data_IF_330201378231
#
_entry.id   IF_330201378231
#
_cell.length_a   1.000
_cell.length_b   1.000
_cell.length_c   1.000
_cell.angle_alpha   90.00
_cell.angle_beta   90.00
_cell.angle_gamma   90.00
#
_symmetry.space_group_name_H-M   'P 1'
#
loop_
_entity.id
_entity.type
_entity.pdbx_description
1 polymer ?
#
# COMPACT_ATOMS: atom_id res chain seq x y z
N UNK A 1 22.62 -1.29 -19.29
CA UNK A 1 22.58 0.12 -18.15
C UNK A 1 22.95 -0.01 -16.52
N UNK A 2 23.70 0.49 -16.27
CA UNK A 2 24.32 0.00 -14.50
C UNK A 2 22.97 -0.55 -13.63
N UNK A 3 23.26 -1.30 -12.87
CA UNK A 3 21.89 -1.62 -12.13
C UNK A 3 21.10 -0.59 -10.94
N UNK A 4 22.56 0.45 -10.76
CA UNK A 4 21.87 1.68 -9.89
C UNK A 4 20.98 2.55 -10.94
N UNK A 5 21.36 2.88 -12.27
CA UNK A 5 20.52 3.38 -13.18
C UNK A 5 19.09 2.73 -13.49
N UNK A 6 19.13 1.32 -13.45
CA UNK A 6 17.56 0.77 -13.54
C UNK A 6 16.98 1.07 -11.99
N UNK A 7 17.66 0.94 -11.18
CA UNK A 7 17.21 1.21 -9.54
C UNK A 7 16.40 2.19 -9.22
N UNK A 8 17.11 3.76 -9.84
CA UNK A 8 16.41 5.16 -9.95
C UNK A 8 15.73 5.14 -11.36
N UNK A 9 15.69 4.68 -12.00
CA UNK A 9 14.32 4.21 -13.42
C UNK A 9 13.05 3.82 -12.48
N UNK A 10 13.20 2.74 -11.53
CA UNK A 10 12.07 2.10 -11.16
C UNK A 10 11.22 3.68 -10.12
N UNK A 11 12.55 4.18 -9.14
CA UNK A 11 11.91 4.33 -8.54
C UNK A 11 11.34 5.78 -8.50
N UNK A 12 11.98 6.24 -10.13
CA UNK A 12 11.97 7.34 -10.56
C UNK A 12 10.02 7.39 -11.44
N UNK A 13 9.89 6.52 -11.81
CA UNK A 13 8.62 6.16 -12.52
C UNK A 13 7.60 6.07 -11.42
N UNK A 14 7.90 5.04 -10.37
CA UNK A 14 7.05 5.17 -9.39
C UNK A 14 6.19 6.76 -8.78
N UNK A 15 7.40 7.61 -8.36
CA UNK A 15 7.19 8.99 -8.13
C UNK A 15 6.57 9.67 -9.10
N UNK A 16 6.80 9.48 -10.20
CA UNK A 16 5.82 9.72 -11.46
C UNK A 16 4.49 9.78 -11.32
N UNK A 17 4.02 8.46 -11.32
CA UNK A 17 3.08 8.12 -11.74
C UNK A 17 1.95 8.00 -10.42
N UNK A 18 2.78 7.87 -8.93
CA UNK A 18 2.14 8.43 -7.67
C UNK A 18 1.94 10.07 -7.98
N UNK A 19 2.33 10.94 -8.33
CA UNK A 19 2.12 12.28 -8.13
C UNK A 19 1.17 12.81 -9.10
N UNK A 20 1.01 12.11 -10.53
CA UNK A 20 0.26 11.88 -11.46
C UNK A 20 -1.28 11.73 -11.36
N UNK A 21 -1.59 10.91 -10.18
CA UNK A 21 -2.87 10.63 -9.71
C UNK A 21 -3.32 11.56 -8.70
N UNK A 22 -5.04 11.95 -9.20
CA UNK A 22 -5.40 12.91 -8.55
C UNK A 22 -7.00 12.50 -8.51
N UNK A 23 -7.36 11.64 -7.32
CA UNK A 23 -8.65 11.46 -7.27
C UNK A 23 -9.78 12.77 -7.20
N UNK A 24 -10.75 13.31 -7.93
CA UNK A 24 -11.06 14.70 -8.07
C UNK A 24 -12.42 14.35 -7.35
N UNK A 25 -13.17 15.41 -6.37
CA UNK A 25 -14.49 15.18 -5.70
C UNK A 25 -14.80 16.71 -5.75
N UNK A 26 -16.46 16.48 -6.17
CA UNK A 26 -17.10 17.53 -6.68
C UNK A 26 -18.78 17.69 -5.61
N UNK A 27 -18.70 16.57 -4.75
CA UNK A 27 -19.75 16.83 -3.67
C UNK A 27 -19.50 16.65 -2.95
N UNK A 28 -19.89 17.31 -1.71
CA UNK A 28 -19.65 17.22 -0.57
C UNK A 28 -19.85 15.78 -0.08
N UNK A 29 -20.95 15.44 -0.01
CA UNK A 29 -21.41 13.73 0.42
C UNK A 29 -20.04 12.60 -0.56
N UNK A 30 -19.45 12.99 -1.16
CA UNK A 30 -18.10 12.28 -1.55
C UNK A 30 -16.87 11.92 -0.17
N UNK A 31 -17.09 12.97 0.94
CA UNK A 31 -16.61 13.30 2.14
C UNK A 31 -17.08 12.40 3.44
N UNK A 32 -18.06 12.01 2.97
CA UNK A 32 -18.56 11.37 4.09
C UNK A 32 -17.52 10.42 5.04
N UNK A 33 -17.84 10.75 6.28
CA UNK A 33 -16.81 10.33 7.31
C UNK A 33 -15.43 11.16 7.21
N UNK A 34 -14.75 11.26 6.68
CA UNK A 34 -13.67 11.87 6.79
C UNK A 34 -13.62 13.48 8.29
N UNK A 35 -12.28 13.23 8.84
CA UNK A 35 -11.75 14.55 9.74
C UNK A 35 -11.97 15.47 8.90
N UNK A 36 -12.25 16.59 9.85
CA UNK A 36 -12.34 18.02 8.92
C UNK A 36 -10.87 18.04 8.67
N UNK A 37 -9.86 18.07 9.21
CA UNK A 37 -9.13 18.04 8.69
C UNK A 37 -8.30 17.44 7.92
N UNK A 38 -8.48 16.39 7.36
CA UNK A 38 -8.55 15.58 6.25
C UNK A 38 -9.31 16.24 4.83
N UNK A 39 -10.46 16.77 5.57
CA UNK A 39 -11.11 17.57 4.06
C UNK A 39 -10.73 18.84 4.43
N UNK A 40 -9.69 19.64 4.92
CA UNK A 40 -9.15 20.92 4.64
C UNK A 40 -8.15 20.83 3.54
N UNK A 41 -7.08 19.69 3.97
CA UNK A 41 -6.11 19.53 3.47
C UNK A 41 -6.38 18.90 1.73
N UNK A 42 -7.77 18.11 1.55
CA UNK A 42 -8.18 17.32 0.39
C UNK A 42 -8.47 18.81 -0.85
N UNK A 43 -9.26 20.10 0.20
CA UNK A 43 -9.60 21.52 -0.31
C UNK A 43 -8.11 22.43 -0.96
N UNK A 44 -6.91 22.45 0.20
CA UNK A 44 -6.16 22.76 -0.11
C UNK A 44 -5.28 22.66 -1.66
N UNK A 45 -5.04 20.43 -1.68
CA UNK A 45 -4.81 20.41 -2.23
C UNK A 45 -5.51 20.29 -4.22
N UNK A 46 -6.82 20.41 -4.10
CA UNK A 46 -7.91 21.16 -4.77
C UNK A 46 -7.46 22.35 -5.86
N UNK A 47 -7.10 23.35 -4.70
CA UNK A 47 -5.99 24.89 -5.44
C UNK A 47 -5.03 24.47 -6.02
N UNK A 48 -4.02 24.00 -5.01
CA UNK A 48 -2.76 23.45 -5.98
C UNK A 48 -2.77 22.72 -7.46
N UNK A 49 -3.88 21.83 -7.85
CA UNK A 49 -4.19 21.59 -8.85
C UNK A 49 -5.53 22.70 -9.55
N UNK A 50 -5.59 23.87 -9.46
CA UNK A 50 -6.64 24.37 -10.27
C UNK A 50 -7.61 24.06 -10.08
N UNK A 51 -7.84 23.61 -8.83
CA UNK A 51 -9.53 22.76 -9.21
C UNK A 51 -10.75 23.08 -8.45
N UNK A 52 -11.62 23.41 -8.61
CA UNK A 52 -12.99 23.30 -7.22
C UNK A 52 -13.15 22.12 -6.52
N UNK A 53 -13.66 21.93 -5.67
CA UNK A 53 -13.86 20.56 -4.68
C UNK A 53 -12.81 20.23 -3.96
N UNK A 54 -12.48 19.05 -3.94
CA UNK A 54 -11.91 18.39 -2.80
C UNK A 54 -10.84 17.30 -4.32
N UNK A 55 -9.77 17.12 -3.32
CA UNK A 55 -8.12 16.24 -4.34
C UNK A 55 -7.91 15.41 -3.17
N UNK A 56 -7.78 14.16 -3.46
CA UNK A 56 -7.42 12.91 -2.90
C UNK A 56 -5.72 12.79 -3.60
N UNK A 57 -4.96 12.61 -3.46
CA UNK A 57 -3.78 12.27 -3.53
C UNK A 57 -3.65 10.65 -3.26
N UNK A 58 -2.28 9.76 -3.57
CA UNK A 58 -1.75 8.56 -2.97
C UNK A 58 -1.05 8.87 -2.16
N UNK A 59 -0.58 9.93 -1.73
CA UNK A 59 0.52 10.46 -1.20
C UNK A 59 -0.04 10.26 0.74
N UNK A 60 0.78 9.43 1.61
CA UNK A 60 0.31 8.52 2.63
C UNK A 60 -0.60 9.76 3.43
N UNK A 61 -0.47 11.33 3.61
CA UNK A 61 -1.02 12.04 4.55
C UNK A 61 -2.79 12.22 3.83
N UNK A 62 -2.91 12.07 2.09
CA UNK A 62 -4.29 12.09 2.26
C UNK A 62 -4.82 11.23 2.09
N UNK A 63 -3.72 9.81 1.23
CA UNK A 63 -4.69 8.17 1.28
C UNK A 63 -5.09 7.80 2.45
N UNK A 64 -4.13 7.87 3.43
CA UNK A 64 -4.54 7.75 4.89
C UNK A 64 -5.90 7.48 5.38
N UNK A 65 -5.97 8.49 5.88
CA UNK A 65 -7.43 9.11 6.48
C UNK A 65 -8.81 8.72 5.05
N UNK A 66 -8.25 8.94 3.82
CA UNK A 66 -9.20 7.88 3.14
C UNK A 66 -9.66 6.90 3.43
N UNK A 67 -8.94 6.24 3.56
CA UNK A 67 -9.21 4.92 4.06
C UNK A 67 -9.54 4.26 5.15
N UNK A 68 -9.43 5.24 5.80
CA UNK A 68 -9.61 4.70 7.18
C UNK A 68 -11.09 5.36 7.87
N UNK A 69 -11.40 6.48 6.81
CA UNK A 69 -12.53 7.01 7.61
C UNK A 69 -13.79 7.57 6.49
N UNK A 70 -13.09 7.73 5.03
CA UNK A 70 -14.44 7.59 4.26
C UNK A 70 -15.43 6.35 4.10
N UNK A 71 -16.92 6.89 4.12
CA UNK A 71 -17.91 6.09 4.26
C UNK A 71 -18.21 5.43 2.80
N UNK A 72 -17.48 6.43 1.34
CA UNK A 72 -17.72 6.31 -0.01
C UNK A 72 -16.94 4.48 -0.27
N UNK A 73 -17.19 3.38 -0.32
CA UNK A 73 -16.88 1.62 -0.36
C UNK A 73 -16.15 2.06 -2.24
N UNK A 74 -16.73 2.53 -2.77
CA UNK A 74 -16.05 2.60 -4.10
C UNK A 74 -14.89 3.53 -4.68
N UNK A 75 -15.16 4.61 -3.94
CA UNK A 75 -14.37 5.60 -4.04
C UNK A 75 -12.42 4.91 -2.67
N UNK A 76 -13.06 4.04 -2.29
CA UNK A 76 -11.84 3.84 -1.49
C UNK A 76 -11.11 2.44 -2.15
N UNK A 77 -11.96 1.73 -3.00
CA UNK A 77 -11.49 0.56 -3.78
C UNK A 77 -10.66 1.16 -5.20
N UNK A 78 -11.20 2.11 -5.33
CA UNK A 78 -10.86 2.93 -7.15
C UNK A 78 -9.40 3.65 -6.02
N UNK A 79 -9.22 4.61 -5.07
CA UNK A 79 -8.04 4.93 -4.32
C UNK A 79 -6.98 3.58 -3.61
N UNK A 80 -7.35 2.70 -3.32
CA UNK A 80 -7.00 1.46 -3.32
C UNK A 80 -5.92 0.55 -4.51
N UNK A 81 -6.84 0.06 -5.34
CA UNK A 81 -6.42 -0.39 -6.88
C UNK A 81 -5.57 0.80 -7.49
N UNK A 82 -5.97 1.94 -7.78
CA UNK A 82 -4.74 3.30 -8.03
C UNK A 82 -3.47 3.38 -7.65
N UNK A 83 -3.12 2.81 -6.48
CA UNK A 83 -2.22 2.79 -5.32
C UNK A 83 -1.27 1.61 -5.69
N UNK A 84 -1.78 0.58 -5.72
CA UNK A 84 -1.53 -1.12 -5.40
C UNK A 84 -1.47 -1.47 -7.13
N UNK A 85 -1.64 -0.64 -7.80
CA UNK A 85 -1.45 -0.76 -9.34
C UNK A 85 -0.34 0.33 -10.47
N UNK A 86 0.49 1.05 -9.07
CA UNK A 86 1.53 2.08 -10.02
C UNK A 86 2.53 1.10 -10.90
N UNK A 87 2.53 1.51 -11.97
CA UNK A 87 3.73 1.37 -12.82
C UNK A 87 3.53 -0.06 -13.51
N UNK A 88 2.21 -0.43 -13.57
CA UNK A 88 1.99 -2.17 -14.46
C UNK A 88 1.06 -2.03 -15.53
N UNK A 89 0.46 -0.67 -15.63
CA UNK A 89 -0.27 0.04 -16.66
C UNK A 89 0.45 -0.25 -17.94
N UNK A 90 0.08 -0.11 -19.55
CA UNK A 90 0.85 -0.23 -20.59
C UNK A 90 1.24 1.26 -20.80
N UNK A 91 1.99 1.98 -20.30
CA UNK A 91 2.65 3.19 -20.35
C UNK A 91 3.90 3.70 -20.27
N UNK A 92 4.60 4.66 -20.39
CA UNK A 92 6.17 5.09 -20.14
C UNK A 92 6.57 4.37 -18.72
N UNK A 93 5.69 4.57 -17.57
CA UNK A 93 6.30 4.47 -16.34
C UNK A 93 6.00 2.55 -15.63
N UNK A 94 5.93 2.19 -16.79
CA UNK A 94 5.78 0.90 -16.58
C UNK A 94 7.11 -0.27 -16.31
N UNK A 95 6.83 -0.69 -14.63
CA UNK A 95 8.13 -1.30 -14.86
C UNK A 95 8.23 -2.58 -14.57
N UNK A 96 7.87 -3.11 -15.13
CA UNK A 96 7.44 -4.83 -15.62
C UNK A 96 8.99 -5.62 -16.07
N UNK A 97 9.24 -4.75 -16.99
CA UNK A 97 10.43 -5.07 -17.83
C UNK A 97 12.00 -4.81 -17.09
N UNK A 98 11.71 -3.69 -16.68
CA UNK A 98 12.86 -3.16 -15.29
C UNK A 98 12.71 -4.06 -14.40
N UNK A 99 11.78 -4.53 -13.89
CA UNK A 99 12.11 -5.78 -12.52
C UNK A 99 12.48 -6.99 -13.00
N UNK A 100 12.27 -7.78 -14.83
CA UNK A 100 12.84 -8.68 -14.85
C UNK A 100 14.51 -8.41 -15.58
N UNK A 101 14.83 -7.03 -15.83
CA UNK A 101 16.23 -6.74 -16.17
C UNK A 101 16.87 -6.68 -14.91
N UNK A 102 16.42 -5.88 -13.75
CA UNK A 102 17.03 -5.80 -12.25
C UNK A 102 17.53 -7.34 -12.00
N UNK A 103 16.20 -8.17 -11.54
CA UNK A 103 16.46 -9.46 -11.41
C UNK A 103 17.81 -10.07 -11.98
N UNK A 104 17.93 -10.29 -13.65
CA UNK A 104 18.35 -11.24 -14.19
C UNK A 104 20.47 -10.94 -13.83
N UNK A 105 20.10 -8.87 -14.00
CA UNK A 105 21.77 -8.77 -13.43
C UNK A 105 21.86 -9.02 -12.24
N UNK A 106 21.37 -8.70 -11.45
CA UNK A 106 21.32 -9.53 -10.09
C UNK A 106 21.82 -10.98 -10.10
N UNK A 107 21.13 -11.98 -10.39
CA UNK A 107 21.67 -12.65 -10.66
C UNK A 107 22.80 -13.52 -11.71
N UNK A 108 23.32 -12.69 -12.63
CA UNK A 108 24.26 -12.74 -13.69
C UNK A 108 25.86 -12.25 -11.99
N UNK A 109 25.22 -11.00 -11.40
CA UNK A 109 26.56 -10.61 -10.78
C UNK A 109 26.64 -12.01 -9.39
N UNK A 110 25.70 -12.38 -9.09
CA UNK A 110 25.92 -13.28 -8.24
C UNK A 110 26.72 -14.59 -8.83
N UNK A 111 26.54 -15.27 -9.60
CA UNK A 111 27.13 -16.35 -10.48
C UNK A 111 28.50 -15.60 -10.89
N UNK A 112 28.89 -14.12 -11.21
CA UNK A 112 30.22 -14.00 -11.37
C UNK A 112 31.13 -13.82 -10.24
N UNK A 113 30.49 -13.68 -9.34
CA UNK A 113 31.13 -13.88 -8.23
C UNK A 113 31.18 -14.89 -7.29
N UNK A 114 30.92 -16.21 -8.02
CA UNK A 114 30.92 -17.56 -7.78
C UNK A 114 29.42 -17.72 -6.18
N UNK A 115 28.61 -17.31 -6.47
CA UNK A 115 27.23 -17.69 -5.73
C UNK A 115 26.21 -17.93 -6.34
N UNK A 116 25.54 -18.82 -5.78
CA UNK A 116 24.79 -19.78 -6.53
C UNK A 116 23.41 -18.70 -6.63
N UNK A 117 22.82 -17.59 -5.72
CA UNK A 117 22.26 -16.41 -5.62
C UNK A 117 22.16 -15.19 -5.63
N UNK A 118 21.82 -14.37 -5.66
CA UNK A 118 22.03 -12.81 -5.32
C UNK A 118 21.72 -12.71 -3.48
N UNK A 119 21.12 -13.65 -3.00
CA UNK A 119 20.55 -13.25 -1.42
C UNK A 119 21.49 -14.29 -1.28
N UNK A 120 22.56 -14.85 -1.63
CA UNK A 120 24.08 -15.91 -0.75
C UNK A 120 24.79 -14.77 -1.03
N UNK A 121 25.15 -13.84 -2.32
CA UNK A 121 25.97 -12.60 -1.87
C UNK A 121 25.52 -11.98 -1.13
N UNK A 122 24.76 -11.78 -1.05
CA UNK A 122 24.33 -10.27 -0.21
C UNK A 122 24.65 -10.75 1.49
N UNK A 123 23.80 -11.80 1.64
CA UNK A 123 23.95 -12.29 3.42
C UNK A 123 25.39 -11.95 3.91
N UNK A 124 26.19 -12.48 3.15
CA UNK A 124 27.74 -12.10 3.47
C UNK A 124 28.47 -11.32 3.97
N UNK A 125 27.52 -9.94 3.74
CA UNK A 125 27.69 -8.44 4.22
C UNK A 125 26.56 -8.31 5.36
N UNK A 126 25.77 -9.01 5.61
CA UNK A 126 24.50 -8.48 6.58
C UNK A 126 24.43 -9.48 7.89
N UNK A 127 24.10 -8.80 8.85
CA UNK A 127 23.82 -9.86 10.21
C UNK A 127 23.45 -11.06 10.59
N UNK A 128 22.35 -11.22 9.44
CA UNK A 128 22.04 -12.29 9.41
C UNK A 128 22.89 -13.60 8.71
N UNK A 129 23.84 -13.06 8.27
CA UNK A 129 25.10 -14.15 7.52
C UNK A 129 24.78 -15.72 6.46
N UNK A 130 23.30 -15.55 6.44
CA UNK A 130 22.94 -16.61 5.75
C UNK A 130 21.33 -16.71 5.26
N UNK A 131 21.07 -17.16 4.43
CA UNK A 131 19.92 -17.47 4.05
C UNK A 131 18.65 -18.06 4.77
N UNK A 132 19.37 -19.04 5.53
CA UNK A 132 18.50 -20.37 6.42
C UNK A 132 18.46 -19.33 7.37
N UNK A 133 19.04 -18.52 8.21
CA UNK A 133 19.09 -17.55 9.13
C UNK A 133 17.72 -16.54 8.69
N UNK A 134 17.32 -16.26 7.85
CA UNK A 134 16.57 -14.98 7.48
C UNK A 134 15.33 -16.07 7.62
N UNK A 135 15.21 -17.32 6.88
CA UNK A 135 14.23 -18.21 6.52
C UNK A 135 13.81 -18.64 8.36
N UNK A 136 14.23 -18.85 8.99
CA UNK A 136 14.57 -19.58 10.30
C UNK A 136 13.68 -18.29 11.41
N UNK A 137 14.44 -17.22 11.54
CA UNK A 137 13.92 -16.42 11.88
C UNK A 137 11.91 -15.68 11.81
N UNK A 138 12.10 -15.35 9.64
CA UNK A 138 10.71 -15.23 9.58
C UNK A 138 9.45 -16.83 9.88
N UNK A 139 9.86 -17.49 9.53
CA UNK A 139 9.51 -19.15 10.15
C UNK A 139 8.68 -18.46 11.64
N UNK A 140 9.75 -18.42 12.15
CA UNK A 140 9.40 -18.39 13.75
C UNK A 140 8.40 -17.07 14.25
N UNK A 141 8.84 -16.24 13.67
CA UNK A 141 7.62 -14.86 13.41
C UNK A 141 5.78 -15.07 13.08
N UNK A 142 6.55 -15.88 11.51
CA UNK A 142 4.87 -16.19 11.36
C UNK A 142 4.44 -17.44 12.31
N UNK A 143 4.89 -18.60 12.95
CA UNK A 143 4.27 -19.46 13.66
C UNK A 143 3.74 -18.71 14.73
N UNK A 144 4.38 -17.63 15.35
CA UNK A 144 4.25 -16.84 16.52
C UNK A 144 2.93 -15.99 16.51
N UNK A 145 3.25 -15.18 14.87
CA UNK A 145 1.93 -14.05 14.96
C UNK A 145 0.39 -14.80 14.39
N UNK A 146 0.95 -15.35 13.30
CA UNK A 146 -0.23 -15.97 12.32
C UNK A 146 -1.32 -16.43 12.82
N UNK A 147 -1.95 -17.28 13.98
CA UNK A 147 -2.69 -17.08 14.63
C UNK A 147 -3.48 -16.07 15.22
N UNK A 148 -2.73 -15.22 15.96
CA UNK A 148 -3.52 -13.98 16.31
C UNK A 148 -3.40 -13.01 15.07
N UNK A 149 -3.40 -13.06 14.11
CA UNK A 149 -3.38 -12.32 13.01
C UNK A 149 -4.47 -13.30 12.56
N UNK A 150 -4.99 -14.03 12.35
CA UNK A 150 -6.17 -14.74 11.92
C UNK A 150 -7.79 -14.45 12.43
N UNK A 151 -7.30 -14.52 14.03
CA UNK A 151 -7.94 -14.04 15.15
C UNK A 151 -8.76 -13.04 14.72
N UNK A 152 -7.83 -11.35 15.00
CA UNK A 152 -7.36 -10.45 14.71
C UNK A 152 -8.48 -9.71 13.46
N UNK A 153 -8.28 -10.78 12.08
CA UNK A 153 -8.96 -10.67 10.99
C UNK A 153 -10.78 -11.07 11.22
N UNK A 154 -11.08 -12.00 11.68
CA UNK A 154 -11.97 -12.90 12.15
C UNK A 154 -13.17 -11.86 12.85
N UNK A 155 -12.51 -10.83 13.79
CA UNK A 155 -13.25 -10.04 14.58
C UNK A 155 -13.60 -8.47 13.79
N UNK A 156 -12.76 -8.16 12.73
CA UNK A 156 -12.81 -6.96 11.58
C UNK A 156 -14.12 -7.60 10.64
N UNK A 157 -13.86 -8.70 10.32
CA UNK A 157 -15.02 -9.24 8.96
C UNK A 157 -16.64 -9.45 10.18
N UNK A 158 -15.99 -10.00 11.42
CA UNK A 158 -17.58 -9.77 11.97
C UNK A 158 -18.20 -9.05 12.09
N UNK A 159 -17.33 -7.64 12.59
CA UNK A 159 -17.84 -6.28 12.69
C UNK A 159 -18.91 -6.05 11.22
N UNK A 160 -18.02 -5.89 10.30
CA UNK A 160 -17.89 -5.81 9.04
C UNK A 160 -19.29 -6.35 8.28
N UNK A 161 -19.81 -7.41 9.02
CA UNK A 161 -20.85 -8.13 8.86
C UNK A 161 -22.12 -7.38 9.56
N UNK A 162 -21.88 -7.60 10.86
CA UNK A 162 -22.82 -6.81 12.24
C UNK A 162 -23.67 -5.10 10.91
N UNK A 163 -22.29 -4.70 10.66
CA UNK A 163 -22.78 -3.29 9.83
C UNK A 163 -23.29 -3.68 8.37
N UNK A 164 -22.98 -4.29 7.74
CA UNK A 164 -23.32 -4.60 5.99
C UNK A 164 -24.79 -5.85 5.63
N UNK A 165 -24.33 -6.63 6.79
CA UNK A 165 -25.29 -7.89 6.32
C UNK A 165 -23.98 -8.95 6.07
N UNK A 166 -24.64 -10.26 6.51
CA UNK A 166 -24.40 -11.55 6.63
C UNK A 166 -23.89 -11.87 5.51
N UNK A 167 -24.32 -11.35 4.24
CA UNK A 167 -23.64 -11.53 3.23
C UNK A 167 -22.17 -10.62 2.51
N UNK A 168 -21.84 -9.78 3.33
CA UNK A 168 -21.02 -8.92 3.33
C UNK A 168 -19.46 -9.72 2.85
N UNK A 169 -19.10 -9.55 1.45
CA UNK A 169 -17.57 -9.55 1.63
C UNK A 169 -16.32 -8.15 1.79
N UNK A 170 -15.53 -8.82 2.96
CA UNK A 170 -14.57 -7.75 2.90
C UNK A 170 -13.47 -7.73 1.90
N UNK A 171 -13.09 -7.00 1.65
CA UNK A 171 -11.86 -6.80 0.23
C UNK A 171 -11.05 -5.97 1.21
N UNK A 172 -10.22 -5.71 -0.16
CA UNK A 172 -8.69 -5.48 0.56
C UNK A 172 -8.91 -3.66 1.19
N UNK A 173 -9.51 -3.43 0.18
CA UNK A 173 -9.53 -1.72 0.79
C UNK A 173 -11.24 -1.97 1.60
N UNK A 174 -11.19 -2.10 2.39
CA UNK A 174 -12.50 -2.62 3.27
C UNK A 174 -11.47 -2.79 4.54
N UNK A 175 -10.47 -3.38 5.12
CA UNK A 175 -9.41 -3.65 5.63
C UNK A 175 -9.15 -1.77 6.69
N UNK A 176 -8.84 -1.15 5.96
CA UNK A 176 -8.39 0.02 7.18
C UNK A 176 -9.47 0.69 7.80
N UNK A 177 -10.82 0.58 7.10
CA UNK A 177 -12.09 1.18 7.39
C UNK A 177 -12.78 0.55 8.43
N UNK A 178 -12.76 -1.19 8.32
CA UNK A 178 -12.91 -1.12 9.54
C UNK A 178 -12.44 -1.87 11.12
N UNK A 179 -10.88 -1.80 10.68
CA UNK A 179 -10.34 -2.04 11.26
C UNK A 179 -10.04 -0.32 12.21
N UNK A 180 -10.18 0.74 11.81
CA UNK A 180 -10.48 2.15 12.65
C UNK A 180 -12.10 1.69 13.00
N UNK A 181 -13.21 1.34 12.70
CA UNK A 181 -14.50 1.25 13.28
C UNK A 181 -14.70 0.44 14.70
N UNK A 182 -13.69 -1.00 14.15
CA UNK A 182 -13.23 -1.32 15.22
C UNK A 182 -12.71 -1.26 16.56
N UNK A 183 -11.74 -0.56 15.97
CA UNK A 183 -10.64 0.72 17.25
C UNK A 183 -11.57 1.61 18.05
N UNK A 184 -12.05 1.99 17.58
CA UNK A 184 -13.42 3.64 18.47
C UNK A 184 -14.55 2.47 18.93
N UNK A 185 -14.93 1.38 18.42
CA UNK A 185 -15.50 0.19 19.16
C UNK A 185 -15.23 0.02 20.81
N UNK A 186 -13.97 -0.75 20.36
CA UNK A 186 -13.31 -1.43 22.00
C UNK A 186 -12.25 -0.05 22.23
N UNK A 187 -12.21 0.30 22.07
CA UNK A 187 -11.11 1.70 23.03
C UNK A 187 -11.52 2.99 23.16
N UNK A 188 -12.82 2.93 22.55
CA UNK A 188 -12.98 4.71 22.20
C UNK A 188 -12.03 5.77 21.71
N UNK A 189 -11.25 5.08 20.99
CA UNK A 189 -10.23 6.02 20.59
C UNK A 189 -10.21 6.26 18.81
N UNK A 190 -10.52 7.43 18.67
CA UNK A 190 -10.39 8.51 17.53
C UNK A 190 -9.43 9.39 17.53
N UNK A 191 -8.28 8.76 16.99
CA UNK A 191 -7.26 9.66 16.77
C UNK A 191 -7.20 10.96 15.82
#
# INVERSE_FOLDING_TARGET
LPISMLSLQFSQNVLNENKAYTLHLTDEKQLDGLPDTAREAAHEAAKEHDLEGWVITLDAPSYSPFMMYSTQRELRQELFMARNTLCIKDNDTNNLELCKRLINLRREIAQLLGYDTFADYVMKHRMATTVENVYKLLNDLIEAYKPKAIEERKEIETLAKELEGDDFKMEPWDVAYYSQLLKKKKYDLDP
#
